data_IF_449732197257
#
_entry.id   IF_449732197257
#
_cell.length_a   1.000
_cell.length_b   1.000
_cell.length_c   1.000
_cell.angle_alpha   90.00
_cell.angle_beta   90.00
_cell.angle_gamma   90.00
#
_symmetry.space_group_name_H-M   'P 1'
#
loop_
_entity.id
_entity.type
_entity.pdbx_description
1 polymer ?
#
# COMPACT_ATOMS: atom_id res chain seq x y z
N UNK A 1 -12.92 11.62 6.32
CA UNK A 1 -11.18 12.02 6.26
C UNK A 1 -10.80 11.24 5.20
N UNK A 2 -9.80 11.53 4.37
CA UNK A 2 -8.99 10.72 3.95
C UNK A 2 -7.88 10.27 4.62
N UNK A 3 -7.68 8.40 4.36
CA UNK A 3 -6.31 7.89 4.79
C UNK A 3 -5.46 7.10 3.49
N UNK A 4 -4.16 7.94 3.29
CA UNK A 4 -3.22 7.70 1.90
C UNK A 4 -2.23 6.81 2.66
N UNK A 5 -2.52 4.98 2.14
CA UNK A 5 -2.11 4.05 2.52
C UNK A 5 -0.90 3.87 1.49
N UNK A 6 0.38 3.75 1.53
CA UNK A 6 1.68 3.97 0.53
C UNK A 6 2.16 2.62 0.55
N UNK A 7 2.46 2.27 -0.13
CA UNK A 7 2.97 0.75 -0.02
C UNK A 7 3.55 0.57 -1.49
N UNK A 8 4.83 -0.32 -1.39
CA UNK A 8 5.17 -0.73 -2.44
C UNK A 8 4.71 -2.63 -2.96
N UNK A 9 4.36 -3.15 -4.02
CA UNK A 9 4.02 -4.13 -4.05
C UNK A 9 4.36 -5.35 -3.31
N UNK A 10 3.08 -6.70 -3.14
CA UNK A 10 4.00 -7.74 -1.89
C UNK A 10 3.90 -7.26 -0.52
N UNK A 11 3.25 -6.00 -0.33
CA UNK A 11 3.44 -5.71 1.18
C UNK A 11 2.56 -5.84 1.76
N UNK A 12 1.14 -7.02 1.30
CA UNK A 12 0.11 -7.24 2.41
C UNK A 12 -0.67 -5.80 1.84
N UNK A 13 -0.65 -4.98 1.52
CA UNK A 13 -1.83 -3.76 1.49
C UNK A 13 -2.62 -4.34 0.87
N UNK A 14 -3.40 -5.00 0.07
CA UNK A 14 -4.94 -5.30 -0.23
C UNK A 14 -5.27 -5.99 1.16
N UNK A 15 -4.33 -7.05 1.60
CA UNK A 15 -4.83 -7.29 3.18
C UNK A 15 -5.56 -6.39 4.09
N UNK A 16 -4.50 -5.38 4.20
CA UNK A 16 -4.95 -4.16 5.27
C UNK A 16 -6.08 -3.64 4.43
N UNK A 17 -6.60 -3.18 3.61
CA UNK A 17 -7.40 -2.78 2.76
C UNK A 17 -8.64 -3.53 3.05
N UNK A 18 -8.85 -4.88 2.59
CA UNK A 18 -9.71 -5.77 3.54
C UNK A 18 -10.22 -5.33 4.69
N UNK A 19 -9.37 -5.14 5.82
CA UNK A 19 -9.51 -4.53 7.47
C UNK A 19 -10.12 -3.56 7.10
N UNK A 20 -9.80 -2.44 6.57
CA UNK A 20 -10.30 -1.24 6.35
C UNK A 20 -11.88 -1.30 6.01
N UNK A 21 -11.74 -1.95 4.73
CA UNK A 21 -13.07 -1.96 4.67
C UNK A 21 -14.20 -2.66 5.16
N UNK A 22 -14.21 -3.80 6.10
CA UNK A 22 -14.61 -4.19 6.79
C UNK A 22 -15.72 -3.43 7.86
N UNK A 23 -15.27 -2.29 7.95
CA UNK A 23 -15.71 -1.19 8.80
C UNK A 23 -16.65 -1.04 8.16
N UNK A 24 -17.39 -0.29 9.36
CA UNK A 24 -19.13 0.26 9.23
C UNK A 24 -18.94 1.64 8.62
N UNK A 25 -18.05 2.42 8.81
CA UNK A 25 -17.54 4.21 8.38
C UNK A 25 -16.52 3.76 7.59
N UNK A 26 -16.16 2.95 7.11
CA UNK A 26 -14.86 3.43 5.75
C UNK A 26 -15.51 2.85 4.93
N UNK A 27 -15.08 3.73 3.81
CA UNK A 27 -15.07 3.20 2.10
C UNK A 27 -13.89 3.33 2.06
N UNK A 28 -13.50 2.27 0.69
CA UNK A 28 -12.22 1.86 0.45
C UNK A 28 -12.20 2.42 -1.27
N UNK A 29 -10.72 2.88 -1.08
CA UNK A 29 -10.60 3.02 -3.19
C UNK A 29 -8.84 2.18 -3.02
N UNK A 30 -9.41 1.41 -4.06
CA UNK A 30 -8.08 0.38 -4.61
C UNK A 30 -7.27 1.29 -5.65
N UNK A 31 -6.08 1.47 -5.37
CA UNK A 31 -4.92 2.25 -6.37
C UNK A 31 -5.57 3.45 -7.64
N UNK A 32 -5.88 4.33 -7.17
CA UNK A 32 -6.38 5.36 -7.64
C UNK A 32 -5.49 6.06 -8.79
N UNK A 33 -4.32 5.61 -9.03
CA UNK A 33 -3.71 5.99 -9.77
C UNK A 33 -3.00 4.80 -10.99
N UNK A 34 -3.93 3.88 -10.66
CA UNK A 34 -3.28 3.10 -11.88
C UNK A 34 -3.40 2.99 -13.16
N UNK A 35 -4.48 3.49 -13.54
CA UNK A 35 -4.79 4.29 -14.83
C UNK A 35 -3.73 5.10 -15.27
N UNK A 36 -3.51 6.14 -14.65
CA UNK A 36 -2.71 7.24 -14.50
C UNK A 36 -1.39 6.75 -15.33
N UNK A 37 -0.90 6.00 -14.59
CA UNK A 37 0.48 5.11 -13.96
C UNK A 37 0.26 4.22 -15.89
N UNK A 38 -0.22 3.77 -16.05
CA UNK A 38 -0.21 2.60 -17.01
C UNK A 38 -0.34 3.81 -18.83
N UNK A 39 -1.10 4.73 -18.66
CA UNK A 39 -1.42 5.34 -19.58
C UNK A 39 0.13 6.17 -19.75
N UNK A 40 0.70 6.92 -18.69
CA UNK A 40 1.80 7.88 -19.01
C UNK A 40 3.02 6.86 -19.45
N UNK A 41 3.41 5.83 -18.44
CA UNK A 41 4.69 4.47 -18.89
C UNK A 41 4.49 3.82 -20.09
N UNK A 42 3.12 3.72 -20.58
CA UNK A 42 2.67 3.25 -21.52
C UNK A 42 3.25 1.41 -21.48
N UNK A 43 3.56 1.03 -20.10
CA UNK A 43 3.74 -0.39 -19.82
C UNK A 43 2.89 -1.38 -19.57
N UNK A 44 3.33 -2.74 -19.87
CA UNK A 44 2.61 -3.85 -20.56
C UNK A 44 2.23 -4.33 -19.44
N UNK A 45 1.00 -4.36 -18.82
CA UNK A 45 0.44 -4.50 -17.83
C UNK A 45 -0.96 -5.52 -18.00
N UNK A 46 -1.34 -6.58 -17.36
CA UNK A 46 -2.12 -7.13 -17.75
C UNK A 46 -3.50 -6.63 -17.83
N UNK A 47 -4.51 -6.16 -18.70
CA UNK A 47 -5.93 -5.73 -18.71
C UNK A 47 -5.30 -4.08 -18.91
N UNK A 48 -4.37 -3.88 -19.32
CA UNK A 48 -3.54 -2.43 -19.65
C UNK A 48 -5.01 -1.55 -20.17
N UNK A 49 -5.70 -1.70 -21.60
CA UNK A 49 -6.51 -0.97 -21.87
C UNK A 49 -7.86 -1.08 -21.35
N UNK A 50 -8.40 -2.06 -20.10
CA UNK A 50 -9.59 -2.09 -20.03
C UNK A 50 -9.19 -1.66 -18.48
N UNK A 51 -8.00 -0.90 -18.05
CA UNK A 51 -7.82 -0.15 -16.89
C UNK A 51 -7.92 1.23 -17.24
N UNK A 52 -7.20 1.93 -18.14
CA UNK A 52 -7.30 3.06 -18.67
C UNK A 52 -8.81 3.36 -18.90
N UNK A 53 -9.18 2.64 -19.88
CA UNK A 53 -10.92 2.73 -20.22
C UNK A 53 -11.65 2.96 -19.11
N UNK A 54 -11.57 2.40 -17.90
CA UNK A 54 -12.82 2.34 -17.03
C UNK A 54 -11.64 2.85 -15.86
N UNK A 55 -11.24 3.63 -15.80
CA UNK A 55 -11.03 4.40 -14.61
C UNK A 55 -10.07 6.01 -15.10
N UNK A 56 -10.41 7.38 -14.28
CA UNK A 56 -9.77 7.79 -15.05
C UNK A 56 -8.14 7.93 -15.00
N UNK A 57 -7.67 8.42 -15.98
CA UNK A 57 -6.11 8.63 -16.43
C UNK A 57 -5.65 10.36 -16.10
N UNK A 58 -6.53 11.24 -16.24
CA UNK A 58 -6.00 12.71 -15.86
C UNK A 58 -5.61 12.85 -14.31
N UNK A 59 -4.52 13.28 -14.09
CA UNK A 59 -4.20 13.46 -13.21
C UNK A 59 -4.86 14.68 -12.30
N UNK A 60 -5.01 15.36 -12.87
CA UNK A 60 -5.76 16.67 -12.35
C UNK A 60 -6.85 16.22 -11.39
N UNK A 61 -7.96 15.51 -12.57
CA UNK A 61 -9.30 14.48 -12.00
C UNK A 61 -8.93 13.91 -10.62
N UNK A 62 -7.94 13.15 -10.92
CA UNK A 62 -7.86 12.00 -9.81
C UNK A 62 -7.04 12.96 -8.54
N UNK A 63 -6.33 13.92 -8.57
CA UNK A 63 -5.74 14.58 -7.22
C UNK A 63 -7.36 14.95 -6.87
N UNK A 64 -7.98 15.98 -7.45
CA UNK A 64 -9.36 16.66 -7.29
C UNK A 64 -10.54 15.30 -6.25
N UNK A 65 -10.15 14.16 -6.87
CA UNK A 65 -11.07 13.38 -5.86
C UNK A 65 -10.40 12.35 -5.02
N UNK A 66 -9.37 12.58 -5.08
CA UNK A 66 -8.44 11.96 -3.98
C UNK A 66 -8.89 12.68 -2.53
N UNK A 67 -8.55 13.86 -2.68
CA UNK A 67 -8.34 14.96 -2.02
C UNK A 67 -9.95 15.35 -1.19
N UNK A 68 -10.99 14.87 -2.13
CA UNK A 68 -12.32 15.22 -1.64
C UNK A 68 -12.82 14.43 -0.73
N UNK A 69 -13.77 15.42 0.71
CA UNK A 69 -13.50 14.70 1.82
C UNK A 69 -14.67 13.46 1.24
N UNK A 70 -14.61 12.04 1.78
CA UNK A 70 -15.46 11.25 2.09
C UNK A 70 -17.27 11.55 1.94
N UNK A 71 -18.17 11.45 1.16
CA UNK A 71 -19.25 11.65 1.08
C UNK A 71 -20.06 10.47 1.86
N UNK A 72 -20.43 9.27 1.61
CA UNK A 72 -21.03 8.26 2.59
C UNK A 72 -20.71 7.68 3.50
N UNK A 73 -18.98 7.99 3.67
CA UNK A 73 -18.38 6.95 5.27
C UNK A 73 -18.19 8.35 5.69
N UNK A 74 -17.63 8.31 7.25
CA UNK A 74 -16.54 9.39 7.83
C UNK A 74 -15.53 8.95 6.98
N UNK A 75 -14.69 8.01 6.70
CA UNK A 75 -13.04 7.46 6.39
C UNK A 75 -13.47 6.58 5.14
N UNK A 76 -12.40 7.45 3.90
CA UNK A 76 -11.86 6.83 2.68
C UNK A 76 -10.68 6.24 2.85
N UNK A 77 -10.28 4.98 2.83
CA UNK A 77 -8.72 4.91 2.98
C UNK A 77 -8.31 4.27 1.78
N UNK A 78 -7.68 4.84 1.18
CA UNK A 78 -7.21 4.61 -0.24
C UNK A 78 -5.53 3.87 -0.29
N UNK A 79 -5.87 2.82 -0.94
CA UNK A 79 -4.59 2.34 -1.19
C UNK A 79 -3.65 2.41 -2.46
N UNK A 80 -2.78 3.26 -2.24
CA UNK A 80 -1.65 3.82 -3.17
C UNK A 80 -0.20 2.97 -3.21
N UNK A 81 -0.25 2.61 -4.69
CA UNK A 81 1.30 2.14 -4.82
C UNK A 81 2.30 2.65 -5.31
N UNK A 82 3.76 2.69 -4.22
CA UNK A 82 4.16 3.88 -4.65
C UNK A 82 5.37 4.07 -5.88
N UNK A 83 5.18 2.93 -6.68
CA UNK A 83 5.85 2.87 -8.04
C UNK A 83 4.52 3.74 -9.08
N UNK A 84 3.37 3.97 -9.15
CA UNK A 84 2.74 4.80 -9.39
C UNK A 84 2.85 6.06 -9.55
N UNK A 85 3.55 6.49 -8.58
CA UNK A 85 4.11 8.11 -8.73
C UNK A 85 5.59 8.27 -9.04
N UNK A 86 5.33 8.71 -10.36
CA UNK A 86 5.87 9.20 -11.48
C UNK A 86 7.02 10.22 -11.08
N UNK A 87 8.47 10.86 -11.55
CA UNK A 87 8.78 12.15 -11.23
C UNK A 87 8.13 12.99 -11.66
N UNK A 88 7.12 13.60 -12.37
CA UNK A 88 6.56 14.54 -12.80
C UNK A 88 4.61 14.38 -12.16
N UNK A 89 4.53 13.49 -11.21
CA UNK A 89 3.42 13.17 -10.72
C UNK A 89 3.29 14.26 -9.49
N UNK A 90 2.40 15.30 -9.50
CA UNK A 90 2.13 16.48 -8.36
C UNK A 90 1.72 15.93 -7.03
N UNK A 91 2.68 16.01 -5.73
CA UNK A 91 2.24 15.45 -4.63
C UNK A 91 1.31 17.03 -3.23
N UNK A 92 1.08 17.34 -4.12
CA UNK A 92 0.35 19.11 -3.44
C UNK A 92 -0.82 18.06 -2.40
N UNK A 93 -1.34 17.18 -3.15
CA UNK A 93 -2.92 16.63 -2.50
C UNK A 93 -2.35 15.85 -1.37
N UNK A 94 -1.12 15.33 -1.20
CA UNK A 94 -1.26 13.98 0.45
C UNK A 94 -1.24 15.41 1.65
N UNK A 95 -1.35 16.67 1.21
CA UNK A 95 -1.50 17.47 2.58
C UNK A 95 -3.12 17.45 2.96
N UNK A 96 -4.16 16.99 1.97
CA UNK A 96 -5.08 16.89 2.43
C UNK A 96 -5.53 15.49 3.20
N UNK A 97 -4.65 14.61 3.42
CA UNK A 97 -5.07 12.78 4.36
C UNK A 97 -3.59 12.64 5.50
N UNK A 98 -4.18 11.81 6.05
CA UNK A 98 -3.21 11.32 7.17
C UNK A 98 -2.44 10.02 5.84
N UNK A 99 -0.75 10.43 6.18
CA UNK A 99 -0.23 9.46 5.51
C UNK A 99 0.43 8.10 5.76
N UNK A 100 -0.01 7.01 5.78
CA UNK A 100 0.11 5.82 6.64
C UNK A 100 1.36 5.06 5.34
N UNK A 101 2.44 4.62 5.91
CA UNK A 101 3.19 3.67 5.07
C UNK A 101 3.11 2.56 5.50
N UNK A 102 3.12 1.00 4.79
CA UNK A 102 3.08 0.34 4.78
C UNK A 102 4.12 -0.36 4.35
N UNK A 103 4.75 -1.00 4.75
CA UNK A 103 6.53 -2.00 4.80
C UNK A 103 6.20 -3.23 4.55
N UNK A 104 7.60 -3.93 4.06
CA UNK A 104 8.29 -5.07 3.98
C UNK A 104 9.65 -5.54 3.82
N UNK A 105 10.25 -5.95 4.90
CA UNK A 105 11.27 -6.34 4.63
C UNK A 105 11.97 -6.61 3.02
N UNK A 106 12.49 -5.84 2.45
CA UNK A 106 12.65 -6.63 0.97
C UNK A 106 13.15 -7.92 0.42
N UNK A 107 13.63 -8.43 1.27
CA UNK A 107 14.39 -10.36 0.98
C UNK A 107 12.66 -11.11 0.65
N UNK A 108 11.77 -10.38 1.64
CA UNK A 108 10.50 -10.94 1.70
C UNK A 108 9.77 -10.24 0.40
N UNK A 109 9.69 -9.34 -0.43
CA UNK A 109 9.13 -8.54 -1.49
C UNK A 109 9.68 -9.49 -2.33
N UNK A 110 11.06 -9.22 -2.93
CA UNK A 110 11.59 -9.64 -3.75
C UNK A 110 11.41 -11.05 -3.96
N UNK A 111 11.77 -12.25 -3.07
CA UNK A 111 10.94 -13.25 -2.82
C UNK A 111 9.51 -13.61 -3.33
N UNK A 112 8.52 -12.83 -3.05
CA UNK A 112 7.47 -12.52 -3.23
C UNK A 112 7.16 -12.33 -5.12
N UNK A 113 7.65 -11.57 -5.10
CA UNK A 113 7.67 -10.71 -6.69
C UNK A 113 8.11 -11.55 -7.90
N UNK A 114 9.27 -12.20 -7.48
CA UNK A 114 9.76 -12.87 -8.71
C UNK A 114 9.22 -14.36 -9.28
N UNK A 115 8.24 -14.29 -8.76
CA UNK A 115 7.26 -15.88 -8.27
C UNK A 115 6.39 -15.51 -9.30
N UNK A 116 6.49 -14.38 -9.90
CA UNK A 116 4.89 -13.93 -11.26
C UNK A 116 5.80 -12.71 -11.79
N UNK A 117 6.50 -12.14 -11.92
CA UNK A 117 7.19 -10.82 -12.39
C UNK A 117 8.51 -10.88 -12.38
N UNK A 118 9.18 -10.29 -13.57
CA UNK A 118 10.84 -9.92 -13.57
C UNK A 118 10.89 -8.83 -12.45
N UNK A 119 12.29 -8.34 -12.06
CA UNK A 119 12.72 -7.33 -11.22
C UNK A 119 13.55 -6.90 -12.32
N UNK A 120 13.41 -5.56 -13.09
CA UNK A 120 14.43 -4.61 -13.88
C UNK A 120 15.28 -4.08 -12.96
N UNK A 121 15.13 -3.45 -12.00
CA UNK A 121 15.12 -2.04 -11.32
C UNK A 121 14.30 -2.20 -9.85
N UNK A 122 14.89 -0.97 -9.04
CA UNK A 122 14.35 -1.26 -8.29
C UNK A 122 12.85 -0.35 -7.82
N UNK A 123 12.61 0.25 -9.28
CA UNK A 123 10.85 1.03 -8.93
C UNK A 123 9.88 0.42 -9.25
N UNK A 124 10.38 -1.06 -9.80
CA UNK A 124 9.13 -2.09 -9.97
C UNK A 124 9.23 -2.63 -8.73
N UNK A 125 9.55 -2.80 -7.78
CA UNK A 125 9.07 -2.75 -6.59
C UNK A 125 8.95 -1.93 -5.01
N UNK A 126 9.27 -0.68 -6.26
CA UNK A 126 8.13 0.50 -4.86
C UNK A 126 8.82 1.03 -3.97
N UNK A 127 10.34 0.87 -3.99
CA UNK A 127 11.03 1.22 -2.62
C UNK A 127 11.36 2.93 -2.89
N UNK A 128 12.04 2.93 -3.97
CA UNK A 128 12.61 4.43 -4.69
C UNK A 128 11.01 5.54 -4.67
N UNK A 129 9.93 4.90 -5.07
CA UNK A 129 8.72 5.87 -4.93
C UNK A 129 8.34 5.93 -3.92
N UNK A 130 8.36 4.65 -2.81
CA UNK A 130 7.93 5.35 -1.46
C UNK A 130 9.01 5.94 -0.59
N UNK A 131 10.41 6.39 -0.67
CA UNK A 131 11.07 7.08 -0.15
C UNK A 131 11.07 8.59 -0.72
N UNK A 132 10.52 8.39 -1.71
CA UNK A 132 10.32 10.18 -2.46
C UNK A 132 8.89 10.18 -1.49
N UNK A 133 7.80 9.81 -1.82
CA UNK A 133 6.67 9.58 -0.94
C UNK A 133 6.95 10.34 0.54
N UNK A 134 7.97 9.36 0.89
CA UNK A 134 8.38 9.43 2.71
C UNK A 134 9.21 10.85 2.68
N UNK A 135 9.84 11.40 2.44
CA UNK A 135 10.79 12.52 1.93
C UNK A 135 9.82 13.51 2.07
N UNK A 136 9.03 13.98 1.50
CA UNK A 136 7.75 14.38 1.22
C UNK A 136 6.50 14.65 2.22
N UNK A 137 6.68 13.64 2.83
CA UNK A 137 5.83 13.85 4.09
C UNK A 137 6.26 14.35 5.07
N UNK A 138 8.42 14.35 5.30
CA UNK A 138 8.74 14.62 6.81
C UNK A 138 8.99 15.74 6.00
N UNK A 139 8.84 16.56 4.85
CA UNK A 139 9.52 17.90 4.84
C UNK A 139 8.23 18.66 4.91
N UNK A 140 7.08 18.07 4.82
CA UNK A 140 5.65 19.12 5.61
C UNK A 140 5.49 18.94 7.05
N UNK A 141 6.83 18.29 7.75
CA UNK A 141 6.42 18.27 8.98
C UNK A 141 5.16 17.46 9.69
N UNK A 142 4.52 16.88 9.14
CA UNK A 142 3.62 15.76 9.01
C UNK A 142 3.67 14.41 9.89
N UNK A 143 3.29 13.94 10.77
CA UNK A 143 3.47 12.69 11.30
C UNK A 143 4.03 11.63 10.42
N UNK A 144 5.07 10.80 10.23
CA UNK A 144 5.47 9.75 10.16
C UNK A 144 4.42 8.49 10.31
N UNK A 145 3.60 7.73 9.99
CA UNK A 145 2.87 6.75 10.32
C UNK A 145 3.47 5.29 9.74
N UNK A 146 4.13 4.85 9.95
CA UNK A 146 4.80 3.34 9.59
C UNK A 146 4.35 2.57 10.33
N UNK A 147 4.19 1.22 9.48
CA UNK A 147 3.53 -0.03 9.76
C UNK A 147 4.52 -1.10 8.58
N UNK A 148 4.81 -2.18 9.72
CA UNK A 148 5.43 -3.49 9.17
C UNK A 148 4.50 -4.34 8.45
N UNK A 149 4.86 -5.00 7.95
CA UNK A 149 3.76 -6.08 7.28
C UNK A 149 3.91 -7.21 8.45
N UNK A 150 5.20 -7.93 8.67
CA UNK A 150 5.32 -8.95 9.40
C UNK A 150 5.05 -8.38 11.03
N UNK A 151 5.00 -7.37 11.58
CA UNK A 151 4.14 -6.81 12.67
C UNK A 151 3.23 -6.86 12.57
N UNK A 152 2.23 -6.63 11.80
CA UNK A 152 0.73 -6.88 11.93
C UNK A 152 0.48 -8.06 11.98
N UNK A 153 1.17 -9.06 11.06
CA UNK A 153 0.82 -10.61 10.58
C UNK A 153 1.06 -11.13 11.89
N UNK A 154 1.92 -11.15 12.87
CA UNK A 154 2.34 -11.40 14.12
C UNK A 154 1.57 -11.37 15.47
N UNK A 155 0.77 -9.53 15.31
CA UNK A 155 -0.34 -9.39 16.19
C UNK A 155 -0.98 -8.35 15.76
N UNK A 156 -2.08 -8.72 14.94
CA UNK A 156 -3.09 -7.60 13.86
C UNK A 156 -3.81 -6.63 14.66
N UNK A 157 -4.56 -7.41 16.08
CA UNK A 157 -5.20 -6.58 16.97
C UNK A 157 -4.52 -5.58 17.54
N UNK A 158 -3.01 -5.85 18.11
CA UNK A 158 -2.55 -4.98 18.47
C UNK A 158 -2.06 -4.00 18.17
N UNK A 159 -1.41 -4.31 16.83
CA UNK A 159 -0.96 -3.16 15.77
C UNK A 159 -2.54 -2.16 14.81
N UNK A 160 -3.22 -2.71 14.87
CA UNK A 160 -4.15 -2.41 14.48
C UNK A 160 -5.16 -1.20 15.57
N UNK A 161 -5.11 -1.38 16.81
CA UNK A 161 -5.28 -0.74 17.94
C UNK A 161 -4.28 0.28 17.56
N UNK A 162 -2.86 0.02 17.86
CA UNK A 162 -2.26 1.07 17.73
C UNK A 162 -2.08 1.96 16.70
N UNK A 163 -2.54 1.66 15.03
CA UNK A 163 -2.50 2.28 13.86
C UNK A 163 -3.91 3.22 14.51
N UNK A 164 -4.94 2.91 14.75
CA UNK A 164 -6.22 3.32 14.98
C UNK A 164 -5.86 4.67 15.96
N UNK A 165 -5.57 4.65 17.02
CA UNK A 165 -4.78 5.02 17.85
C UNK A 165 -4.09 6.94 17.14
N UNK A 166 -2.94 5.89 16.58
CA UNK A 166 -2.15 7.33 15.69
C UNK A 166 -2.81 8.00 14.68
N UNK A 167 -3.76 7.37 14.27
CA UNK A 167 -4.78 8.28 13.41
C UNK A 167 -6.40 8.80 13.74
N UNK A 168 -6.17 9.02 14.78
CA UNK A 168 -7.24 9.18 15.59
C UNK A 168 -8.44 8.69 15.62
N UNK A 169 -9.03 7.32 15.07
CA UNK A 169 -10.23 6.99 14.88
C UNK A 169 -10.26 5.74 15.87
N UNK A 170 -11.68 5.10 16.39
CA UNK A 170 -11.96 4.09 17.28
C UNK A 170 -11.81 3.29 16.49
N UNK A 171 -10.98 1.73 16.93
CA UNK A 171 -10.70 1.04 16.41
C UNK A 171 -11.84 -0.15 16.46
N UNK A 172 -12.15 -1.05 15.46
CA UNK A 172 -12.95 -1.73 15.27
C UNK A 172 -12.71 -3.79 15.09
N UNK A 173 -13.47 -4.58 16.36
CA UNK A 173 -12.62 -6.27 15.94
C UNK A 173 -13.22 -6.26 14.71
N UNK A 174 -14.20 -5.85 13.91
CA UNK A 174 -14.29 -6.21 12.54
C UNK A 174 -13.15 -6.26 11.56
N UNK A 175 -12.22 -4.89 12.31
CA UNK A 175 -10.96 -5.07 10.96
C UNK A 175 -10.01 -6.52 10.92
N UNK A 176 -10.22 -7.23 12.30
CA UNK A 176 -9.47 -8.58 12.07
C UNK A 176 -10.14 -9.62 11.55
N UNK A 177 -11.09 -9.67 10.84
CA UNK A 177 -11.99 -10.91 10.19
C UNK A 177 -12.74 -10.03 8.98
N UNK A 178 -12.69 -10.55 7.93
CA UNK A 178 -13.17 -10.23 6.54
C UNK A 178 -14.04 -11.00 5.76
N UNK A 179 -15.27 -11.37 5.13
CA UNK A 179 -15.68 -11.94 4.08
C UNK A 179 -15.05 -12.96 3.00
N UNK A 180 -15.26 -14.06 2.81
CA UNK A 180 -14.61 -14.81 1.62
C UNK A 180 -14.26 -14.17 0.34
N UNK A 181 -13.48 -13.72 -0.57
CA UNK A 181 -14.16 -14.12 -2.13
C UNK A 181 -13.63 -11.91 -2.19
N UNK A 182 -13.89 -12.03 -3.83
CA UNK A 182 -13.99 -10.56 -3.96
C UNK A 182 -14.49 -9.52 -3.53
N UNK A 183 -14.64 -8.24 -3.86
CA UNK A 183 -15.89 -7.35 -3.46
C UNK A 183 -15.80 -6.06 -4.67
N UNK A 184 -16.67 -5.43 -4.09
CA UNK A 184 -16.71 -4.35 -5.30
C UNK A 184 -16.11 -3.21 -5.32
N UNK A 185 -15.17 -2.67 -4.48
CA UNK A 185 -14.30 -2.08 -4.19
C UNK A 185 -13.16 -2.19 -4.89
N UNK A 186 -13.10 -3.25 -5.52
CA UNK A 186 -11.55 -4.37 -6.32
C UNK A 186 -11.82 -3.72 -7.65
N UNK A 187 -10.60 -3.01 -7.70
CA UNK A 187 -9.91 -2.83 -8.98
C UNK A 187 -10.23 -3.98 -10.00
N UNK A 188 -10.55 -3.67 -11.31
CA UNK A 188 -10.88 -4.78 -12.27
C UNK A 188 -9.72 -5.54 -12.39
N UNK A 189 -8.23 -5.43 -11.89
CA UNK A 189 -7.39 -6.14 -11.97
C UNK A 189 -7.04 -6.77 -11.14
N UNK A 190 -8.22 -6.70 -10.31
CA UNK A 190 -8.24 -8.21 -8.97
C UNK A 190 -8.39 -9.63 -9.58
N UNK A 191 -8.75 -9.42 -10.50
CA UNK A 191 -8.50 -11.05 -11.48
C UNK A 191 -7.08 -11.43 -11.65
N UNK A 192 -6.54 -11.04 -12.09
CA UNK A 192 -4.97 -10.92 -12.05
C UNK A 192 -4.00 -11.10 -10.80
N UNK A 193 -4.07 -9.77 -9.85
CA UNK A 193 -3.16 -9.57 -8.45
C UNK A 193 -3.88 -10.37 -7.40
N UNK A 194 -5.17 -10.36 -7.32
CA UNK A 194 -5.59 -10.90 -5.91
C UNK A 194 -6.45 -12.32 -5.58
N UNK A 195 -5.55 -13.35 -6.21
CA UNK A 195 -5.63 -14.51 -6.10
C UNK A 195 -5.53 -15.08 -4.61
N UNK A 196 -4.83 -14.74 -3.78
CA UNK A 196 -4.43 -15.23 -2.73
C UNK A 196 -5.15 -14.51 -1.87
N UNK A 197 -5.38 -13.04 -1.96
CA UNK A 197 -6.26 -12.33 -0.99
C UNK A 197 -7.70 -12.87 -0.93
N UNK A 198 -8.39 -13.30 -2.22
CA UNK A 198 -9.75 -13.54 -2.57
C UNK A 198 -9.83 -14.88 -1.41
N UNK A 199 -8.86 -15.46 -0.85
CA UNK A 199 -8.81 -16.92 -0.29
C UNK A 199 -8.80 -16.48 1.03
N UNK A 200 -8.60 -14.96 1.80
CA UNK A 200 -8.20 -14.83 3.44
C UNK A 200 -9.23 -14.65 3.58
N UNK A 201 -9.77 -14.53 4.98
CA UNK A 201 -10.48 -14.16 5.73
C UNK A 201 -9.98 -13.22 7.07
N UNK A 202 -8.79 -12.98 7.48
CA UNK A 202 -8.07 -13.02 8.51
C UNK A 202 -6.33 -12.17 7.81
N UNK A 203 -5.96 -11.63 8.79
CA UNK A 203 -4.58 -11.60 8.89
C UNK A 203 -3.31 -12.69 9.04
N UNK A 204 -3.41 -13.83 8.12
CA UNK A 204 -2.30 -14.61 8.00
C UNK A 204 -0.56 -15.01 8.92
N UNK A 205 -0.40 -15.67 9.95
CA UNK A 205 0.59 -15.52 10.13
C UNK A 205 1.59 -16.45 8.98
N UNK A 206 2.57 -15.53 8.25
CA UNK A 206 3.64 -16.39 7.36
C UNK A 206 4.26 -16.91 8.18
N UNK A 207 5.26 -18.12 8.08
CA UNK A 207 6.29 -18.74 8.46
C UNK A 207 7.30 -18.16 7.47
N UNK A 208 8.27 -16.38 8.11
CA UNK A 208 9.53 -16.96 7.31
C UNK A 208 10.24 -18.05 7.24
N UNK A 209 10.27 -18.68 5.72
CA UNK A 209 11.29 -19.38 5.55
C UNK A 209 12.77 -18.30 5.72
N UNK A 210 13.53 -18.94 5.87
CA UNK A 210 14.78 -18.40 5.14
C UNK A 210 15.31 -18.65 3.78
N UNK A 211 14.86 -18.12 3.20
CA UNK A 211 15.13 -17.35 1.60
C UNK A 211 16.11 -17.03 1.78
N UNK A 212 16.82 -17.45 0.46
CA UNK A 212 17.81 -16.59 -0.10
C UNK A 212 17.69 -16.01 -1.17
N UNK A 213 18.02 -14.80 -1.15
CA UNK A 213 18.07 -13.48 -2.35
C UNK A 213 19.23 -14.55 -3.65
N UNK A 214 18.35 -14.95 -4.81
CA UNK A 214 19.47 -14.83 -5.98
C UNK A 214 20.25 -13.65 -6.51
N UNK A 215 21.86 -13.69 -6.50
CA UNK A 215 22.99 -12.65 -6.43
C UNK A 215 22.72 -11.74 -8.04
N UNK A 216 21.82 -12.07 -8.51
CA UNK A 216 21.39 -10.95 -9.93
C UNK A 216 20.60 -9.71 -8.74
N UNK A 217 19.80 -10.38 -8.15
CA UNK A 217 18.96 -9.29 -7.07
C UNK A 217 19.87 -8.59 -6.15
N UNK A 218 20.78 -8.99 -5.61
CA UNK A 218 21.75 -8.98 -4.34
C UNK A 218 21.82 -6.60 -4.22
N UNK A 219 21.85 -6.31 -5.49
CA UNK A 219 22.13 -4.76 -5.67
C UNK A 219 20.96 -3.83 -5.21
N UNK A 220 20.32 -4.46 -6.01
CA UNK A 220 18.90 -4.20 -5.49
C UNK A 220 17.92 -4.48 -4.68
N UNK A 221 18.51 -5.63 -3.87
CA UNK A 221 18.23 -5.56 -2.71
C UNK A 221 18.77 -4.61 -1.65
N UNK A 222 20.12 -4.41 -1.40
CA UNK A 222 20.89 -3.66 -0.51
C UNK A 222 20.39 -1.99 -0.94
N UNK A 223 20.33 -1.80 -1.84
CA UNK A 223 19.48 -0.18 -2.32
C UNK A 223 18.07 -0.49 -1.26
N UNK A 224 16.78 -1.23 -2.03
CA UNK A 224 16.05 -1.04 -1.07
C UNK A 224 16.31 -1.65 0.77
N UNK A 225 17.25 -2.25 0.79
CA UNK A 225 17.21 -2.44 2.25
C UNK A 225 17.43 -1.28 3.10
N UNK A 226 18.62 -0.02 2.43
CA UNK A 226 18.85 0.99 3.40
C UNK A 226 17.77 2.23 3.57
N UNK A 227 16.80 2.08 2.50
CA UNK A 227 15.33 2.77 2.53
C UNK A 227 14.08 2.09 3.48
N UNK A 228 14.61 0.68 3.56
CA UNK A 228 13.42 -0.11 4.71
C UNK A 228 13.66 0.37 5.85
N UNK A 229 15.65 0.64 6.21
CA UNK A 229 16.13 0.71 7.31
C UNK A 229 15.28 2.10 7.54
N UNK A 230 15.92 3.30 6.78
CA UNK A 230 15.13 4.62 7.41
C UNK A 230 13.69 4.52 7.67
N UNK A 231 13.14 3.96 6.77
CA UNK A 231 11.70 4.09 6.85
C UNK A 231 10.93 3.40 8.15
N UNK A 232 11.68 1.91 8.25
CA UNK A 232 11.04 1.30 9.48
C UNK A 232 11.75 1.69 10.66
N UNK A 233 12.46 2.66 10.92
CA UNK A 233 12.97 3.64 12.24
C UNK A 233 11.99 4.77 12.98
N UNK A 234 11.00 4.61 12.21
CA UNK A 234 9.65 5.25 12.18
C UNK A 234 8.48 4.10 12.52
N UNK A 235 8.93 3.04 12.80
CA UNK A 235 7.84 1.94 13.35
C UNK A 235 6.94 1.92 14.13
N UNK A 236 5.73 1.74 14.29
CA UNK A 236 4.84 1.92 15.14
C UNK A 236 4.89 1.15 16.26
N UNK A 237 5.55 -0.09 15.73
CA UNK A 237 5.71 -1.03 16.86
C UNK A 237 6.89 -0.84 18.19
N UNK A 238 7.96 0.38 17.36
CA UNK A 238 8.91 1.02 18.38
C UNK A 238 8.44 1.58 19.32
N UNK A 239 7.35 2.43 19.33
CA UNK A 239 6.97 3.40 20.66
C UNK A 239 6.12 2.66 21.62
N UNK A 240 6.34 1.60 21.70
CA UNK A 240 5.99 0.79 22.92
C UNK A 240 6.56 0.34 23.74
N UNK A 241 8.13 0.56 23.73
CA UNK A 241 8.82 0.08 24.73
C UNK A 241 9.31 0.89 25.65
#
# INVERSE_FOLDING_TARGET
>A
MNIYMWSGPRNLSTVLMRSFENRDDTDVWDEPLYAYYLNETKKNHPMKDKIINTYPSDINKIMLLMSKEPENKRICFQKHMSHHILEKTPLNWIEYGINCFLIRHPKEVINSYIKKNNISESEDIGFLGLYKIFRKVKKLNKELIVVNANDITKNPERLLKLLCKKINIKYSSKMIKWPLGSRASDGCWHKIWYDTVKLSTSFEKKINKNVNIPSEFLSIYNECLDIYNEINSFNLNHDCK
#
